data_IF_305977205567
#
_entry.id   IF_305977205567
#
_cell.length_a   1.000
_cell.length_b   1.000
_cell.length_c   1.000
_cell.angle_alpha   90.00
_cell.angle_beta   90.00
_cell.angle_gamma   90.00
#
_symmetry.space_group_name_H-M   'P 1'
#
loop_
_entity.id
_entity.type
_entity.pdbx_description
1 polymer ?
#
# COMPACT_ATOMS: atom_id res chain seq x y z
N UNK A 1 -2.44 9.41 12.31
CA UNK A 1 -2.25 10.43 13.09
C UNK A 1 -0.75 11.18 12.55
N UNK A 2 -0.59 12.18 11.96
CA UNK A 2 0.44 12.67 11.22
C UNK A 2 1.37 13.18 12.55
N UNK A 3 2.76 12.28 12.64
CA UNK A 3 3.46 12.08 13.41
C UNK A 3 5.04 12.75 13.19
N UNK A 4 5.73 13.33 14.17
CA UNK A 4 6.50 14.32 14.45
C UNK A 4 7.73 13.86 14.33
N UNK A 5 8.76 14.39 13.69
CA UNK A 5 10.37 13.57 13.75
C UNK A 5 10.82 14.26 14.91
N UNK A 6 11.58 13.18 15.46
CA UNK A 6 12.06 13.40 17.12
C UNK A 6 13.71 12.72 16.76
N UNK A 7 13.92 12.84 15.30
CA UNK A 7 15.41 12.25 15.21
C UNK A 7 15.31 10.71 15.12
N UNK A 8 14.60 9.92 15.31
CA UNK A 8 15.11 8.60 15.80
C UNK A 8 14.55 7.73 14.69
N UNK A 9 15.69 7.51 13.82
CA UNK A 9 15.42 6.80 12.50
C UNK A 9 14.86 5.60 12.84
N UNK A 10 15.23 4.42 13.90
CA UNK A 10 14.29 3.35 14.02
C UNK A 10 12.99 3.75 14.27
N UNK A 11 12.98 4.58 15.24
CA UNK A 11 11.06 4.62 14.92
C UNK A 11 10.67 4.83 13.94
N UNK A 12 11.24 6.10 13.12
CA UNK A 12 10.61 6.28 12.05
C UNK A 12 10.47 5.48 11.16
N UNK A 13 11.57 4.29 10.76
CA UNK A 13 11.15 2.70 10.18
C UNK A 13 9.91 1.96 10.69
N UNK A 14 10.19 1.89 11.96
CA UNK A 14 8.92 1.19 12.77
C UNK A 14 7.36 1.91 11.95
N UNK A 15 7.25 3.03 11.97
CA UNK A 15 6.35 4.09 11.54
C UNK A 15 5.81 3.49 10.15
N UNK A 16 6.98 3.74 9.50
CA UNK A 16 6.98 2.92 7.85
C UNK A 16 6.40 1.93 7.95
N UNK A 17 6.90 1.34 8.47
CA UNK A 17 6.59 -0.61 8.57
C UNK A 17 5.35 -0.51 8.99
N UNK A 18 5.27 -0.29 10.11
CA UNK A 18 3.14 -0.40 10.52
C UNK A 18 2.43 0.29 9.63
N UNK A 19 2.46 1.26 9.20
CA UNK A 19 1.17 2.08 8.53
C UNK A 19 1.28 1.70 6.83
N UNK A 20 2.81 0.92 6.52
CA UNK A 20 2.17 0.22 5.20
C UNK A 20 1.67 -0.98 5.23
N UNK A 21 1.65 -1.45 6.35
CA UNK A 21 1.28 -3.23 6.98
C UNK A 21 -0.31 -2.53 6.80
N UNK A 22 -0.54 -1.73 7.37
CA UNK A 22 -2.02 -1.35 7.32
C UNK A 22 -2.99 -1.04 5.78
N UNK A 23 -2.01 -0.40 5.18
CA UNK A 23 -2.60 0.03 3.69
C UNK A 23 -2.84 -1.54 2.89
N UNK A 24 -1.36 -1.89 3.00
CA UNK A 24 -1.60 -3.60 2.35
C UNK A 24 -2.61 -4.12 3.24
N UNK A 25 -3.15 -4.42 4.03
CA UNK A 25 -4.15 -4.97 4.83
C UNK A 25 -5.76 -4.29 4.51
N UNK A 26 -5.62 -3.00 4.40
CA UNK A 26 -6.93 -2.46 3.72
C UNK A 26 -7.41 -2.70 2.00
N UNK A 27 -5.94 -3.16 1.64
CA UNK A 27 -5.68 -3.66 0.07
C UNK A 27 -6.18 -5.24 0.12
N UNK A 28 -5.95 -6.11 1.00
CA UNK A 28 -6.46 -7.33 0.87
C UNK A 28 -8.08 -7.35 1.40
N UNK A 29 -8.30 -6.17 2.43
CA UNK A 29 -9.57 -6.28 2.56
C UNK A 29 -11.16 -5.46 1.54
N UNK A 30 -10.14 -4.91 0.55
CA UNK A 30 -10.40 -4.19 -0.91
C UNK A 30 -11.01 -5.76 -1.46
N UNK A 31 -10.03 -6.41 -1.89
CA UNK A 31 -10.23 -7.86 -2.55
C UNK A 31 -10.98 -8.75 -1.75
N UNK A 32 -11.02 -9.03 -1.00
CA UNK A 32 -11.96 -9.74 0.06
C UNK A 32 -13.35 -9.46 -0.31
N UNK A 33 -13.70 -7.70 -0.25
CA UNK A 33 -14.96 -7.60 -0.19
C UNK A 33 -15.51 -7.94 -1.93
N UNK A 34 -14.74 -7.70 -3.24
CA UNK A 34 -14.57 -8.14 -4.35
C UNK A 34 -14.42 -9.67 -4.99
N UNK A 35 -14.67 -10.66 -3.64
CA UNK A 35 -14.26 -11.93 -3.81
C UNK A 35 -15.46 -12.47 -4.70
N UNK A 36 -16.61 -12.36 -4.99
CA UNK A 36 -17.61 -12.61 -5.45
C UNK A 36 -17.65 -12.60 -7.02
N UNK A 37 -17.12 -11.88 -7.36
CA UNK A 37 -16.19 -11.46 -8.76
C UNK A 37 -15.51 -12.44 -8.97
N UNK A 38 -14.77 -12.23 -8.20
CA UNK A 38 -13.55 -12.91 -9.04
C UNK A 38 -12.69 -13.31 -7.23
N UNK A 39 -12.62 -14.71 -7.25
CA UNK A 39 -12.02 -15.23 -6.16
C UNK A 39 -11.15 -14.35 -5.54
N UNK A 40 -10.91 -14.61 -3.86
CA UNK A 40 -9.37 -14.05 -3.84
C UNK A 40 -8.89 -14.81 -2.75
N UNK A 41 -8.38 -15.74 -3.05
CA UNK A 41 -8.07 -17.28 -2.61
C UNK A 41 -6.49 -17.28 -1.75
N UNK A 42 -6.21 -18.10 -1.34
CA UNK A 42 -5.12 -18.82 -0.34
C UNK A 42 -3.61 -17.93 -1.28
N UNK A 43 -3.65 -18.12 -2.48
CA UNK A 43 -2.90 -18.06 -3.71
C UNK A 43 -2.79 -16.62 -3.94
N UNK A 44 -3.77 -15.88 -4.09
CA UNK A 44 -3.62 -14.19 -4.21
C UNK A 44 -3.37 -13.68 -2.74
N UNK A 45 -3.95 -14.09 -2.00
CA UNK A 45 -3.17 -13.41 -0.68
C UNK A 45 -1.85 -13.46 -0.71
N UNK A 46 -0.93 -13.91 -0.83
CA UNK A 46 0.18 -14.29 -0.96
C UNK A 46 1.14 -13.40 -2.22
N UNK A 47 0.28 -12.52 -3.00
CA UNK A 47 1.07 -11.92 -4.43
C UNK A 47 1.88 -10.71 -3.37
N UNK A 48 3.22 -10.33 -3.78
CA UNK A 48 3.04 -8.70 -3.75
C UNK A 48 2.61 -7.81 -4.03
N UNK A 49 2.60 -7.00 -3.14
CA UNK A 49 1.25 -6.07 -3.09
C UNK A 49 1.12 -5.07 -4.36
N UNK A 50 2.25 -5.02 -5.09
CA UNK A 50 2.31 -4.35 -6.42
C UNK A 50 1.24 -5.12 -7.29
N UNK A 51 1.22 -6.21 -6.97
CA UNK A 51 0.39 -7.35 -7.91
C UNK A 51 -1.23 -7.17 -7.24
N UNK A 52 -1.39 -7.37 -6.50
CA UNK A 52 -2.69 -7.40 -5.62
C UNK A 52 -3.31 -5.55 -5.88
N UNK A 53 -2.28 -4.53 -6.16
CA UNK A 53 -2.97 -2.81 -6.14
C UNK A 53 -3.67 -3.16 -7.58
N UNK A 54 -2.69 -3.89 -8.69
CA UNK A 54 -2.85 -3.68 -9.96
C UNK A 54 -3.95 -4.64 -10.33
N UNK A 55 -4.07 -5.85 -9.29
CA UNK A 55 -5.46 -6.42 -9.31
C UNK A 55 -6.66 -6.00 -8.78
N UNK A 56 -6.64 -5.23 -8.12
CA UNK A 56 -7.92 -4.35 -7.02
C UNK A 56 -8.21 -3.47 -7.83
N UNK A 57 -7.00 -2.47 -8.70
CA UNK A 57 -7.49 -1.63 -9.74
C UNK A 57 -8.21 -1.97 -11.02
N UNK A 58 -7.50 -3.30 -10.99
CA UNK A 58 -8.45 -4.13 -12.64
C UNK A 58 -10.08 -4.27 -12.04
N UNK A 59 -10.52 -4.79 -10.84
CA UNK A 59 -11.48 -5.42 -10.24
C UNK A 59 -12.58 -3.90 -10.34
N UNK A 60 -12.22 -2.75 -9.32
CA UNK A 60 -12.60 -1.72 -9.22
C UNK A 60 -13.22 -0.64 -10.81
N UNK A 61 -12.29 -0.88 -11.65
CA UNK A 61 -12.76 -0.58 -12.98
C UNK A 61 -13.91 -1.37 -13.73
N UNK A 62 -13.96 -2.39 -13.65
CA UNK A 62 -14.60 -3.51 -14.04
C UNK A 62 -16.39 -2.99 -13.39
N UNK A 63 -16.42 -2.75 -12.07
CA UNK A 63 -17.69 -2.47 -11.72
C UNK A 63 -18.30 -0.74 -12.26
N UNK A 64 -17.49 -0.32 -12.91
CA UNK A 64 -18.46 0.52 -13.88
C UNK A 64 -18.79 1.83 -13.30
N UNK A 65 -18.56 1.96 -11.34
CA UNK A 65 -19.44 2.64 -10.47
C UNK A 65 -18.44 4.15 -10.86
N UNK A 66 -19.45 5.38 -10.72
CA UNK A 66 -19.18 6.58 -10.40
C UNK A 66 -18.53 6.58 -9.51
N UNK A 67 -18.88 6.50 -8.30
CA UNK A 67 -18.80 6.62 -6.79
C UNK A 67 -17.37 6.40 -6.82
N UNK A 68 -16.81 5.35 -7.75
CA UNK A 68 -15.46 4.48 -7.29
C UNK A 68 -14.69 5.00 -8.79
N UNK A 69 -14.77 6.16 -8.86
CA UNK A 69 -13.77 6.06 -10.35
C UNK A 69 -12.92 6.85 -10.12
N UNK A 70 -11.98 7.23 -9.21
CA UNK A 70 -10.69 7.64 -8.49
C UNK A 70 -10.01 7.04 -7.62
N UNK A 71 -11.04 5.37 -7.35
CA UNK A 71 -10.40 4.67 -6.54
C UNK A 71 -9.33 3.50 -7.98
N UNK A 72 -9.38 3.36 -8.80
CA UNK A 72 -8.17 2.21 -9.75
C UNK A 72 -7.38 3.26 -9.56
N UNK A 73 -7.02 4.41 -9.85
CA UNK A 73 -5.82 5.47 -10.01
C UNK A 73 -5.31 5.39 -8.76
N UNK A 74 -5.83 5.71 -7.56
CA UNK A 74 -5.39 5.80 -6.24
C UNK A 74 -4.74 4.16 -5.99
N UNK A 75 -5.50 3.18 -6.46
CA UNK A 75 -4.56 1.95 -6.07
C UNK A 75 -3.36 1.88 -6.69
N UNK A 76 -3.38 2.37 -8.08
CA UNK A 76 -1.73 2.24 -8.77
C UNK A 76 -1.34 3.56 -8.63
N UNK A 77 -1.57 4.37 -7.84
CA UNK A 77 -0.48 5.72 -7.00
C UNK A 77 -0.13 4.80 -5.82
N UNK A 78 -0.62 4.02 -4.85
CA UNK A 78 0.03 3.45 -4.19
C UNK A 78 1.15 2.88 -4.19
N UNK A 79 1.48 2.12 -6.14
CA UNK A 79 2.54 1.35 -5.93
C UNK A 79 3.92 2.33 -4.98
N UNK A 80 4.13 3.88 -5.46
CA UNK A 80 5.07 4.38 -5.33
C UNK A 80 5.73 4.21 -3.83
N UNK A 81 4.34 4.67 -3.48
CA UNK A 81 4.58 4.28 -1.71
C UNK A 81 5.18 3.06 -1.02
N UNK A 82 4.83 2.19 -1.85
CA UNK A 82 5.11 0.79 -1.37
C UNK A 82 6.62 0.40 -1.82
N UNK A 83 6.79 1.25 -3.30
CA UNK A 83 8.58 0.86 -3.83
C UNK A 83 9.38 2.03 -3.03
N UNK A 84 9.35 2.84 -2.41
CA UNK A 84 9.74 4.09 -1.38
C UNK A 84 9.69 3.50 0.23
N UNK A 85 9.01 2.37 0.33
CA UNK A 85 8.82 2.08 1.16
C UNK A 85 10.32 0.37 1.29
N UNK A 86 9.68 -0.15 -0.10
CA UNK A 86 11.08 -1.30 0.23
C UNK A 86 12.49 -0.69 -0.12
N UNK A 87 12.36 0.65 -0.66
CA UNK A 87 13.98 0.85 -0.35
C UNK A 87 14.51 1.23 1.46
N UNK A 88 13.86 1.18 2.22
CA UNK A 88 13.82 1.54 3.47
C UNK A 88 13.67 0.02 4.78
N UNK A 89 12.99 -0.43 3.89
CA UNK A 89 12.41 -1.93 4.82
C UNK A 89 13.77 -2.85 4.08
N UNK A 90 13.77 -2.87 2.91
CA UNK A 90 14.41 -4.14 2.48
C UNK A 90 16.13 -3.80 2.01
N UNK A 91 16.32 -2.49 2.76
CA UNK A 91 17.72 -1.96 2.60
C UNK A 91 18.50 -2.38 3.94
N UNK A 92 19.79 -2.23 3.96
CA UNK A 92 20.61 -3.08 4.96
C UNK A 92 20.97 -1.55 5.60
N UNK A 93 20.78 -1.01 6.64
CA UNK A 93 20.88 -0.16 7.90
C UNK A 93 22.28 -0.33 8.94
N UNK A 94 22.58 0.68 8.18
CA UNK A 94 24.38 0.47 9.03
C UNK A 94 24.96 1.50 9.64
N UNK A 95 25.01 1.28 10.91
CA UNK A 95 25.58 2.87 12.07
C UNK A 95 27.08 3.27 11.25
N UNK A 96 26.91 4.13 10.74
CA UNK A 96 28.39 4.63 10.40
C UNK A 96 29.73 5.13 12.08
N UNK A 97 30.37 5.40 11.65
CA UNK A 97 31.55 5.11 12.73
C UNK A 97 31.46 6.93 13.03
N UNK A 98 30.88 7.69 12.15
CA UNK A 98 30.75 8.95 12.22
C UNK A 98 29.50 9.66 12.29
N UNK A 99 28.62 8.43 13.70
CA UNK A 99 27.34 8.52 13.57
C UNK A 99 26.18 9.06 12.46
N UNK A 100 26.57 8.44 11.71
CA UNK A 100 25.39 8.37 10.38
C UNK A 100 24.90 7.15 9.94
N UNK A 101 24.06 6.97 9.64
CA UNK A 101 22.59 5.23 9.23
C UNK A 101 23.14 5.78 7.92
N UNK A 102 23.38 4.27 6.94
CA UNK A 102 23.35 4.35 5.62
C UNK A 102 22.36 3.41 5.67
N UNK A 103 21.54 2.99 4.32
CA UNK A 103 21.36 2.48 3.59
C UNK A 103 22.21 2.02 2.65
N UNK A 104 22.17 0.58 2.23
CA UNK A 104 22.64 -0.29 1.32
C UNK A 104 21.71 -1.15 0.49
N UNK A 105 21.36 -0.78 -0.45
CA UNK A 105 20.18 -1.72 -1.35
C UNK A 105 20.83 -3.03 -1.20
N UNK A 106 19.81 -4.29 -1.50
CA UNK A 106 20.22 -5.55 -1.71
C UNK A 106 20.64 -5.54 -2.97
N UNK A 107 20.84 -5.16 -3.99
CA UNK A 107 21.42 -5.05 -5.22
C UNK A 107 22.57 -4.97 -5.17
N UNK A 108 23.60 -5.96 -6.25
CA UNK A 108 24.71 -5.37 -6.63
C UNK A 108 24.96 -4.45 -7.40
N UNK A 109 25.87 -3.54 -6.56
CA UNK A 109 26.10 -2.51 -7.27
C UNK A 109 24.88 -1.24 -6.79
N UNK A 110 24.06 -1.55 -5.86
CA UNK A 110 23.11 -0.26 -5.10
C UNK A 110 23.53 0.36 -4.34
N UNK A 111 23.73 1.93 -4.71
CA UNK A 111 24.27 3.17 -4.38
C UNK A 111 24.30 2.85 -2.36
N UNK A 112 25.19 3.21 -2.15
CA UNK A 112 24.97 3.66 -1.01
C UNK A 112 24.17 5.02 -0.54
N UNK A 113 23.18 4.78 0.36
CA UNK A 113 22.15 6.35 0.58
C UNK A 113 22.49 6.04 2.14
N UNK A 114 22.87 7.62 2.64
CA UNK A 114 22.87 8.78 3.82
C UNK A 114 20.96 8.49 4.31
N UNK A 115 20.11 7.88 5.40
CA UNK A 115 19.26 7.97 5.48
C UNK A 115 18.77 9.24 6.75
N UNK A 116 18.23 10.32 6.50
CA UNK A 116 17.95 10.87 7.37
C UNK A 116 16.34 10.66 7.92
N UNK A 117 16.67 11.19 9.68
CA UNK A 117 15.03 10.61 10.30
C UNK A 117 14.00 11.22 9.15
N UNK A 118 14.20 12.67 8.65
CA UNK A 118 13.09 13.58 8.38
C UNK A 118 12.45 12.30 6.81
N UNK A 119 12.77 11.86 6.48
CA UNK A 119 12.49 11.08 5.09
C UNK A 119 11.86 9.85 5.50
N UNK A 120 12.06 9.31 6.56
CA UNK A 120 10.86 8.04 6.99
C UNK A 120 10.04 9.14 7.59
N UNK A 121 9.75 9.68 8.51
CA UNK A 121 8.99 10.60 8.66
C UNK A 121 7.93 10.90 8.17
N UNK A 122 8.20 11.94 6.96
CA UNK A 122 7.53 12.56 5.72
C UNK A 122 6.92 11.07 5.57
N UNK A 123 8.10 9.89 4.89
CA UNK A 123 7.17 8.51 4.12
C UNK A 123 6.17 7.95 5.10
N UNK A 124 6.61 7.70 6.21
CA UNK A 124 5.12 7.71 7.07
C UNK A 124 4.32 8.24 7.06
N UNK A 125 4.04 9.74 7.41
CA UNK A 125 3.23 10.09 7.16
C UNK A 125 2.26 10.34 6.00
N UNK A 126 2.88 10.28 4.76
CA UNK A 126 2.79 9.92 3.20
C UNK A 126 1.86 8.46 3.13
N UNK A 127 2.15 7.61 3.78
CA UNK A 127 1.78 6.42 3.50
C UNK A 127 0.46 6.55 4.86
N UNK A 128 0.66 7.43 5.86
CA UNK A 128 -1.25 7.29 6.54
C UNK A 128 -1.76 8.42 5.90
N UNK A 129 -1.71 9.55 5.45
CA UNK A 129 -2.57 10.54 4.71
C UNK A 129 -2.90 9.24 3.87
N UNK A 130 -2.13 8.88 2.78
CA UNK A 130 -3.06 8.00 1.08
C UNK A 130 -3.65 7.09 2.06
N UNK A 131 -3.83 6.66 3.13
CA UNK A 131 -4.61 5.27 3.64
C UNK A 131 -6.34 5.84 3.51
N UNK A 132 -6.20 7.02 3.39
CA UNK A 132 -7.53 7.72 3.61
C UNK A 132 -8.36 7.18 2.31
N UNK A 133 -7.71 7.16 1.19
CA UNK A 133 -7.85 6.84 -0.37
C UNK A 133 -8.58 5.79 -0.63
N UNK A 134 -8.18 4.70 0.41
CA UNK A 134 -8.68 3.23 0.49
C UNK A 134 -9.63 2.96 1.66
N UNK A 135 -10.01 3.69 2.90
CA UNK A 135 -10.93 3.42 3.70
C UNK A 135 -12.04 3.80 3.06
N UNK A 136 -11.89 5.08 2.55
CA UNK A 136 -13.63 5.99 2.35
C UNK A 136 -14.43 4.67 1.38
N UNK A 137 -13.77 4.31 0.36
CA UNK A 137 -14.55 4.11 -0.40
C UNK A 137 -15.43 2.31 0.15
N UNK A 138 -14.34 1.57 1.78
CA UNK A 138 -15.04 0.32 1.89
C UNK A 138 -16.09 0.31 2.33
N UNK A 139 -16.49 1.36 3.28
CA UNK A 139 -17.43 1.22 3.96
C UNK A 139 -19.25 1.31 3.30
N UNK A 140 -18.77 1.85 2.16
CA UNK A 140 -20.79 1.91 1.63
C UNK A 140 -20.64 1.71 -0.15
N UNK A 141 -19.56 2.30 -0.62
CA UNK A 141 -19.53 2.61 -2.08
C UNK A 141 -18.98 1.44 -2.70
N UNK A 142 -18.02 0.96 -2.34
CA UNK A 142 -17.54 -1.12 -2.80
C UNK A 142 -19.01 -1.40 -2.77
N UNK A 143 -18.99 -2.45 -1.61
CA UNK A 143 -20.47 -3.04 -1.06
C UNK A 143 -21.39 -2.34 -2.17
N UNK A 144 -21.79 -1.52 -2.18
CA UNK A 144 -23.09 -0.90 -3.50
C UNK A 144 -22.57 -1.59 -4.44
N UNK A 145 -21.29 -1.04 -5.03
CA UNK A 145 -20.90 -1.23 -6.46
C UNK A 145 -21.44 -2.84 -6.56
N UNK A 146 -20.51 -3.82 -5.57
CA UNK A 146 -20.47 -4.87 -5.96
C UNK A 146 -21.60 -5.70 -5.99
N UNK A 147 -22.48 -5.28 -5.51
CA UNK A 147 -24.15 -5.77 -5.42
C UNK A 147 -24.76 -4.80 -6.86
N UNK A 148 -24.70 -4.05 -7.50
CA UNK A 148 -24.87 -3.48 -8.54
C UNK A 148 -23.96 -4.37 -9.54
N UNK A 149 -22.86 -4.92 -9.66
CA UNK A 149 -22.41 -5.41 -10.39
C UNK A 149 -23.09 -7.02 -10.61
N UNK A 150 -23.24 -7.74 -9.02
CA UNK A 150 -23.69 -9.34 -8.87
C UNK A 150 -25.14 -9.37 -9.74
N UNK A 151 -25.53 -7.96 -9.89
CA UNK A 151 -27.25 -7.92 -10.11
C UNK A 151 -27.53 -8.03 -11.82
N UNK A 152 -26.21 -7.51 -12.20
CA UNK A 152 -25.99 -6.78 -13.78
C UNK A 152 -25.41 -8.13 -14.75
N UNK A 153 -24.27 -8.80 -14.05
CA UNK A 153 -23.89 -9.99 -14.52
C UNK A 153 -23.74 -10.61 -13.40
N UNK A 154 -25.10 -11.82 -13.07
CA UNK A 154 -25.12 -12.72 -12.33
C UNK A 154 -23.45 -13.71 -12.58
N UNK A 155 -23.20 -14.78 -11.27
CA UNK A 155 -21.90 -15.30 -11.97
C UNK A 155 -22.01 -16.86 -12.84
N UNK A 156 -21.11 -16.82 -13.64
CA UNK A 156 -21.50 -18.03 -14.81
C UNK A 156 -21.11 -18.84 -13.43
N UNK A 157 -22.24 -20.26 -13.75
CA UNK A 157 -21.93 -21.25 -13.41
C UNK A 157 -21.16 -22.44 -13.86
#
# INVERSE_FOLDING_TARGET
MPIEDDGDIVRGLGFVSMYAAWVEEDVDDLLRMMSSIQEFDEKKQRWPISRKLDHAANLVAQLKSDELSALPDALLGAKDLFDRRNEFVHGRIYAGLDRTDYIKGGRPNAPTKTIASAELYALANEIWEYRGHLIGPQLFRLPRAVDNYAKLEPPKE
#
